data_IF_593887968137
#
_entry.id   IF_593887968137
#
_cell.length_a   1.000
_cell.length_b   1.000
_cell.length_c   1.000
_cell.angle_alpha   90.00
_cell.angle_beta   90.00
_cell.angle_gamma   90.00
#
_symmetry.space_group_name_H-M   'P 1'
#
loop_
_entity.id
_entity.type
_entity.pdbx_description
1 polymer ?
#
# COMPACT_ATOMS: atom_id res chain seq x y z
N UNK A 1 16.19 -0.38 -1.27
CA UNK A 1 18.09 0.59 -1.51
C UNK A 1 17.58 1.71 -1.48
N UNK A 2 18.34 1.99 -0.08
CA UNK A 2 17.99 3.34 0.85
C UNK A 2 19.39 3.95 0.09
N UNK A 3 18.65 5.16 -0.85
CA UNK A 3 19.72 6.49 -0.98
C UNK A 3 19.74 7.31 0.22
N UNK A 4 21.39 7.49 0.73
CA UNK A 4 21.44 7.86 2.08
C UNK A 4 21.26 9.41 1.91
N UNK A 5 20.99 10.31 2.69
CA UNK A 5 20.39 11.83 2.42
C UNK A 5 21.91 12.14 1.53
N UNK A 6 21.47 12.81 0.44
CA UNK A 6 22.90 13.52 -0.31
C UNK A 6 22.61 15.26 0.43
N UNK A 7 23.61 15.35 1.80
CA UNK A 7 23.79 16.68 2.06
C UNK A 7 23.14 17.60 1.09
N UNK A 8 23.34 18.97 1.35
CA UNK A 8 22.85 20.15 0.18
C UNK A 8 23.89 20.18 -0.36
N UNK A 9 22.63 19.71 -1.91
CA UNK A 9 23.75 19.00 -2.94
C UNK A 9 23.17 20.73 -4.10
N UNK A 10 23.47 20.80 -4.84
CA UNK A 10 23.86 22.14 -5.78
C UNK A 10 22.64 21.48 -7.01
N UNK A 11 21.71 21.61 -7.20
CA UNK A 11 20.83 21.74 -8.30
C UNK A 11 20.99 21.06 -9.56
N UNK A 12 22.16 22.20 -10.09
CA UNK A 12 22.58 21.33 -11.43
C UNK A 12 23.29 20.07 -11.25
N UNK A 13 24.13 20.09 -10.63
CA UNK A 13 24.92 18.57 -10.28
C UNK A 13 24.01 17.49 -10.43
N UNK A 14 22.33 17.36 -9.60
CA UNK A 14 21.73 16.27 -9.70
C UNK A 14 21.34 16.04 -11.02
N UNK A 15 20.85 17.10 -11.81
CA UNK A 15 20.30 17.19 -12.87
C UNK A 15 21.47 16.20 -14.25
N UNK A 16 22.10 16.40 -13.83
CA UNK A 16 23.48 15.91 -14.57
C UNK A 16 23.70 14.89 -14.19
N UNK A 17 23.47 14.03 -13.04
CA UNK A 17 23.96 12.79 -12.86
C UNK A 17 22.54 12.37 -12.73
N UNK A 18 21.07 12.68 -12.77
CA UNK A 18 19.95 11.92 -12.91
C UNK A 18 20.16 11.97 -15.11
N UNK A 19 20.58 12.32 -15.66
CA UNK A 19 21.11 12.61 -17.47
C UNK A 19 21.73 11.51 -17.49
N UNK A 20 22.85 11.27 -17.02
CA UNK A 20 23.74 10.40 -17.20
C UNK A 20 23.51 9.17 -16.63
N UNK A 21 23.33 8.89 -15.86
CA UNK A 21 22.05 7.90 -15.58
C UNK A 21 20.90 6.94 -14.75
N UNK A 22 20.15 7.73 -16.26
CA UNK A 22 18.72 7.65 -17.00
C UNK A 22 18.32 7.41 -15.58
N UNK A 23 18.24 8.32 -14.99
CA UNK A 23 17.48 8.43 -13.67
C UNK A 23 16.02 9.20 -14.07
N UNK A 24 15.12 8.81 -13.54
CA UNK A 24 13.53 10.01 -13.93
C UNK A 24 12.93 9.85 -12.72
N UNK A 25 12.53 11.19 -12.09
CA UNK A 25 11.93 11.38 -11.03
C UNK A 25 10.66 10.96 -11.19
N UNK A 26 10.29 9.60 -10.55
CA UNK A 26 9.21 9.07 -10.23
C UNK A 26 7.87 9.98 -9.83
N UNK A 27 6.58 10.20 -10.19
CA UNK A 27 5.58 10.72 -9.85
C UNK A 27 4.32 9.78 -9.25
N UNK A 28 4.85 9.73 -7.89
CA UNK A 28 4.07 8.79 -7.10
C UNK A 28 2.72 9.39 -7.00
N UNK A 29 1.43 8.56 -7.40
CA UNK A 29 0.08 9.02 -7.35
C UNK A 29 0.04 9.53 -5.41
N UNK A 30 -0.89 10.49 -5.22
CA UNK A 30 -1.09 10.21 -3.77
C UNK A 30 -1.82 9.34 -3.48
N UNK A 31 -1.48 8.44 -2.08
CA UNK A 31 -2.27 7.71 -1.43
C UNK A 31 -3.84 8.08 -1.38
N UNK A 32 -4.48 7.58 -2.54
CA UNK A 32 -5.65 7.38 -1.93
C UNK A 32 -6.16 6.89 -0.95
N UNK A 33 -7.08 7.97 0.28
CA UNK A 33 -7.76 6.74 1.06
C UNK A 33 -8.67 5.88 0.98
N UNK A 34 -9.19 4.94 1.26
CA UNK A 34 -10.07 4.06 0.93
C UNK A 34 -11.09 4.24 1.96
N UNK A 35 -12.16 3.88 1.31
CA UNK A 35 -13.42 3.82 2.21
C UNK A 35 -12.63 3.51 4.26
N UNK A 36 -13.61 4.60 4.90
CA UNK A 36 -12.92 4.45 6.19
C UNK A 36 -14.45 4.26 6.87
N UNK A 37 -14.34 3.03 7.58
CA UNK A 37 -15.32 2.55 8.53
C UNK A 37 -16.06 3.88 9.48
N UNK A 38 -17.10 4.27 9.50
CA UNK A 38 -17.94 5.01 9.80
C UNK A 38 -17.51 4.67 11.64
N UNK A 39 -17.40 5.49 12.77
CA UNK A 39 -17.00 4.98 14.33
C UNK A 39 -18.34 5.11 14.51
N UNK A 40 -19.40 5.52 14.43
CA UNK A 40 -20.54 5.80 14.98
C UNK A 40 -21.55 4.64 14.15
N UNK A 41 -21.54 4.05 13.53
CA UNK A 41 -22.00 3.13 12.39
C UNK A 41 -22.09 1.68 13.69
N UNK A 42 -23.10 1.17 14.01
CA UNK A 42 -22.85 -0.18 14.51
C UNK A 42 -22.55 -0.96 13.95
N UNK A 43 -21.41 -2.12 14.31
CA UNK A 43 -21.02 -3.15 13.54
C UNK A 43 -21.78 -4.14 12.94
N UNK A 44 -20.59 -4.46 12.19
CA UNK A 44 -21.63 -5.45 10.92
C UNK A 44 -22.23 -6.87 11.40
N UNK A 45 -23.00 -7.27 11.76
CA UNK A 45 -23.12 -8.80 12.16
C UNK A 45 -22.29 -9.71 11.52
N UNK A 46 -21.85 -10.39 12.92
CA UNK A 46 -20.80 -11.81 12.56
C UNK A 46 -21.67 -13.01 12.20
N UNK A 47 -22.10 -13.02 10.53
CA UNK A 47 -22.92 -14.00 10.10
C UNK A 47 -22.21 -15.23 10.14
N UNK A 48 -21.20 -15.39 10.73
CA UNK A 48 -20.39 -17.24 10.51
C UNK A 48 -19.80 -17.05 12.18
N UNK A 49 -20.38 -16.51 12.82
CA UNK A 49 -20.08 -16.77 14.50
C UNK A 49 -18.92 -16.75 14.82
N UNK A 50 -17.72 -16.25 13.83
CA UNK A 50 -16.58 -16.89 13.76
C UNK A 50 -15.84 -18.36 13.65
N UNK A 51 -16.86 -19.04 12.85
CA UNK A 51 -16.98 -20.45 12.75
C UNK A 51 -16.63 -20.56 11.38
N UNK A 52 -15.11 -21.04 10.72
CA UNK A 52 -14.98 -20.99 9.36
C UNK A 52 -15.03 -21.98 8.74
N UNK A 53 -15.09 -23.18 9.37
CA UNK A 53 -15.24 -24.56 9.13
C UNK A 53 -16.86 -24.73 8.38
N UNK A 54 -16.67 -25.42 7.49
CA UNK A 54 -17.82 -25.27 6.08
C UNK A 54 -18.11 -26.73 6.23
N UNK A 55 -19.45 -27.01 5.99
CA UNK A 55 -19.57 -28.87 6.06
C UNK A 55 -19.96 -29.42 4.73
N UNK A 56 -20.10 -28.59 3.68
CA UNK A 56 -20.17 -28.95 2.40
C UNK A 56 -19.32 -27.29 1.65
N UNK A 57 -19.01 -27.70 0.35
CA UNK A 57 -18.63 -26.60 -0.67
C UNK A 57 -19.89 -25.35 -1.32
N UNK A 58 -19.28 -23.95 -1.00
CA UNK A 58 -19.98 -23.00 -1.45
C UNK A 58 -21.14 -22.71 0.12
N UNK A 59 -20.71 -23.01 1.14
CA UNK A 59 -22.03 -22.85 2.12
C UNK A 59 -21.55 -21.18 2.96
N UNK A 60 -19.98 -21.42 3.11
CA UNK A 60 -19.33 -20.00 3.65
C UNK A 60 -18.07 -19.27 3.05
N UNK A 61 -17.76 -18.09 2.67
CA UNK A 61 -17.07 -17.82 1.56
C UNK A 61 -16.72 -16.08 3.13
N UNK A 62 -15.38 -16.68 2.96
CA UNK A 62 -14.29 -15.53 3.77
C UNK A 62 -13.30 -15.07 3.06
N UNK A 63 -13.20 -13.87 2.90
CA UNK A 63 -11.74 -13.53 2.62
C UNK A 63 -11.05 -12.46 3.17
N UNK A 64 -9.78 -12.04 3.33
CA UNK A 64 -9.21 -11.17 3.46
C UNK A 64 -8.24 -10.11 2.37
N UNK A 65 -8.09 -9.13 2.71
CA UNK A 65 -7.25 -8.23 1.99
C UNK A 65 -5.78 -7.88 2.40
N UNK A 66 -5.10 -8.66 2.11
CA UNK A 66 -3.51 -8.38 2.37
C UNK A 66 -2.39 -7.19 1.50
N UNK A 67 -2.34 -6.13 1.82
CA UNK A 67 -1.55 -4.45 1.30
C UNK A 67 0.15 -5.98 1.00
N UNK A 68 0.21 -6.19 -0.41
CA UNK A 68 1.44 -7.16 -0.25
C UNK A 68 2.20 -5.14 -0.79
N UNK A 69 3.28 -5.42 -0.17
CA UNK A 69 4.06 -3.93 -0.51
C UNK A 69 5.43 -4.27 -1.44
N UNK A 70 4.92 -3.25 -2.82
CA UNK A 70 5.71 -3.24 -3.70
C UNK A 70 6.32 -2.36 -3.67
N UNK A 71 7.98 -2.91 -3.69
CA UNK A 71 8.58 -2.00 -3.37
C UNK A 71 9.04 -1.24 -2.06
N UNK A 72 10.22 -2.36 -1.62
CA UNK A 72 11.22 -1.72 -0.20
C UNK A 72 12.38 -1.00 -0.77
N UNK A 73 12.02 0.07 -0.29
CA UNK A 73 12.87 1.49 0.01
C UNK A 73 13.99 0.91 0.56
#
# INVERSE_FOLDING_TARGET
MTLRPFGKTHRKRMSRLMRINRIVGLHLRRKRRMTMQDKTAPPVPDLVMRGFTADMLNTKWCGDVTYVAVGST
#
